data_IF_893739201427
#
_entry.id   IF_893739201427
#
_cell.length_a   1.000
_cell.length_b   1.000
_cell.length_c   1.000
_cell.angle_alpha   90.00
_cell.angle_beta   90.00
_cell.angle_gamma   90.00
#
_symmetry.space_group_name_H-M   'P 1'
#
loop_
_entity.id
_entity.type
_entity.pdbx_description
1 polymer ?
#
# COMPACT_ATOMS: atom_id res chain seq x y z
N UNK A 1 -8.56 -10.00 15.31
CA UNK A 1 -8.03 -8.65 16.31
C UNK A 1 -7.86 -8.86 17.25
N UNK A 2 -8.39 -9.10 18.63
CA UNK A 2 -7.83 -9.76 19.95
C UNK A 2 -6.94 -10.22 20.02
N UNK A 3 -7.11 -11.17 19.02
CA UNK A 3 -5.86 -12.78 18.92
C UNK A 3 -4.77 -12.18 18.16
N UNK A 4 -4.79 -11.50 16.90
CA UNK A 4 -4.08 -10.89 16.11
C UNK A 4 -2.92 -10.25 16.84
N UNK A 5 -3.99 -8.87 17.14
CA UNK A 5 -3.25 -7.40 17.00
C UNK A 5 -3.61 -6.87 18.60
N UNK A 6 -4.22 -7.75 19.74
CA UNK A 6 -4.36 -7.51 20.97
C UNK A 6 -5.33 -6.08 21.16
N UNK A 7 -6.03 -6.08 19.91
CA UNK A 7 -7.00 -4.76 20.36
C UNK A 7 -8.35 -4.99 20.92
N UNK A 8 -8.95 -4.29 21.98
CA UNK A 8 -10.31 -4.82 22.00
C UNK A 8 -10.98 -4.10 21.46
N UNK A 9 -11.76 -4.34 20.63
CA UNK A 9 -12.80 -4.31 19.44
C UNK A 9 -14.08 -5.10 19.72
N UNK A 10 -15.13 -4.07 20.02
CA UNK A 10 -16.79 -4.28 19.93
C UNK A 10 -16.90 -5.03 18.48
N UNK A 11 -17.79 -6.01 17.77
CA UNK A 11 -17.90 -6.27 16.42
C UNK A 11 -19.13 -6.08 16.15
N UNK A 12 -20.04 -5.02 17.56
CA UNK A 12 -21.35 -4.80 16.99
C UNK A 12 -21.54 -2.87 16.51
N UNK A 13 -20.15 -2.79 17.07
CA UNK A 13 -20.25 -0.83 17.12
C UNK A 13 -18.59 -0.16 16.24
N UNK A 14 -17.87 -1.20 16.41
CA UNK A 14 -16.59 -0.53 16.23
C UNK A 14 -15.92 -1.22 14.68
N UNK A 15 -17.23 -2.09 14.08
CA UNK A 15 -16.66 -2.56 12.61
C UNK A 15 -17.54 -2.51 11.65
N UNK A 16 -17.27 -1.84 10.43
CA UNK A 16 -18.14 -1.56 8.92
C UNK A 16 -17.67 -2.54 7.69
N UNK A 17 -18.78 -3.11 7.51
CA UNK A 17 -18.21 -3.54 6.58
C UNK A 17 -18.35 -3.11 5.49
N UNK A 18 -17.57 -3.28 4.55
CA UNK A 18 -17.40 -2.35 3.12
C UNK A 18 -17.58 -3.63 1.98
N UNK A 19 -17.21 -2.65 0.50
CA UNK A 19 -17.37 -3.13 -0.69
C UNK A 19 -15.66 -3.19 -0.92
N UNK A 20 -15.00 -3.78 -0.36
CA UNK A 20 -13.37 -3.96 -0.26
C UNK A 20 -13.00 -2.91 0.25
N UNK A 21 -11.60 -2.82 0.72
CA UNK A 21 -10.76 -1.62 1.19
C UNK A 21 -11.25 -0.33 0.45
N UNK A 22 -11.24 -0.23 -0.74
CA UNK A 22 -11.34 1.13 -1.43
C UNK A 22 -12.40 1.61 -0.63
N UNK A 23 -13.75 1.42 -0.78
CA UNK A 23 -14.68 1.73 -0.27
C UNK A 23 -14.31 2.01 1.72
N UNK A 24 -14.11 1.06 2.21
CA UNK A 24 -13.55 1.36 3.04
C UNK A 24 -13.23 2.65 4.02
N UNK A 25 -11.64 2.51 2.84
CA UNK A 25 -10.83 3.98 3.06
C UNK A 25 -11.97 5.50 2.15
N UNK A 26 -12.56 5.24 1.22
CA UNK A 26 -13.30 6.65 0.90
C UNK A 26 -14.19 6.83 1.85
N UNK A 27 -14.59 5.67 2.67
CA UNK A 27 -15.92 6.27 3.55
C UNK A 27 -14.86 6.74 4.69
N UNK A 28 -14.16 5.99 5.08
CA UNK A 28 -13.30 6.78 5.87
C UNK A 28 -13.04 8.21 6.07
N UNK A 29 -12.92 8.60 4.96
CA UNK A 29 -12.23 9.85 4.45
C UNK A 29 -13.29 10.80 4.50
N UNK A 30 -14.89 10.58 3.75
CA UNK A 30 -15.74 11.39 3.38
C UNK A 30 -16.40 11.24 5.40
N UNK A 31 -16.30 10.33 6.21
CA UNK A 31 -16.52 10.15 7.83
C UNK A 31 -16.13 11.35 8.66
N UNK A 32 -14.47 11.69 8.06
CA UNK A 32 -13.98 12.68 9.14
C UNK A 32 -13.02 14.16 8.17
N UNK A 33 -13.50 14.02 6.88
CA UNK A 33 -13.15 15.08 6.35
C UNK A 33 -13.67 16.32 5.89
N UNK A 34 -13.84 17.47 5.94
CA UNK A 34 -14.34 18.77 5.58
C UNK A 34 -13.34 19.55 4.60
N UNK A 35 -14.22 20.42 4.12
CA UNK A 35 -13.78 21.55 3.38
C UNK A 35 -12.24 22.39 3.54
N UNK A 36 -11.44 21.69 2.72
CA UNK A 36 -9.95 22.66 3.52
C UNK A 36 -9.11 22.10 4.57
N UNK A 37 -9.63 20.94 5.45
CA UNK A 37 -9.00 19.90 5.76
C UNK A 37 -7.71 19.59 5.19
N UNK A 38 -6.63 19.09 5.94
CA UNK A 38 -5.52 18.50 5.47
C UNK A 38 -4.98 17.10 6.06
N UNK A 39 -4.85 16.58 4.92
CA UNK A 39 -4.38 14.96 5.31
C UNK A 39 -2.83 14.82 4.39
N UNK A 40 -2.66 14.42 5.38
CA UNK A 40 -1.05 13.99 5.36
C UNK A 40 -1.12 12.42 4.59
N UNK A 41 -0.05 12.70 3.53
CA UNK A 41 0.14 11.32 2.69
C UNK A 41 1.81 11.03 2.42
N UNK A 42 2.13 10.05 3.11
CA UNK A 42 3.50 9.51 2.31
C UNK A 42 3.64 9.50 1.26
N UNK A 43 4.42 10.15 0.63
CA UNK A 43 5.06 10.19 -0.90
C UNK A 43 6.27 9.66 -1.41
N UNK A 44 6.58 7.98 -2.17
CA UNK A 44 5.27 7.74 -2.80
C UNK A 44 3.75 7.47 -2.28
N UNK A 45 2.91 7.60 -2.81
CA UNK A 45 1.86 6.41 -2.31
C UNK A 45 0.80 5.61 -3.20
N UNK A 46 0.09 5.18 -2.79
CA UNK A 46 -1.33 4.81 -3.86
C UNK A 46 -2.36 5.58 -4.13
N UNK A 47 -2.27 6.05 -5.35
CA UNK A 47 -3.30 7.17 -6.44
C UNK A 47 -4.55 7.35 -5.63
N UNK A 48 -5.15 6.28 -5.43
CA UNK A 48 -6.46 6.49 -4.80
C UNK A 48 -6.95 7.57 -3.02
N UNK A 49 -5.40 7.24 -2.65
CA UNK A 49 -5.87 8.03 -1.75
C UNK A 49 -6.15 9.65 -1.90
N UNK A 50 -5.03 10.30 -3.15
CA UNK A 50 -5.45 11.28 -3.13
C UNK A 50 -6.83 12.04 -3.73
N UNK A 51 -7.32 10.99 -4.57
CA UNK A 51 -8.50 11.20 -5.40
C UNK A 51 -10.05 11.28 -4.30
N UNK A 52 -9.70 10.06 -3.48
CA UNK A 52 -10.78 10.16 -1.98
C UNK A 52 -10.49 11.61 -0.85
N UNK A 53 -9.48 11.80 -0.91
CA UNK A 53 -9.09 12.98 0.07
C UNK A 53 -9.75 14.48 -0.48
N UNK A 54 -9.92 14.28 -2.20
CA UNK A 54 -10.15 15.66 -3.14
C UNK A 54 -11.51 15.40 -2.94
N UNK A 55 -11.94 14.35 -3.77
CA UNK A 55 -13.77 14.23 -3.87
C UNK A 55 -14.11 14.56 -2.32
N UNK A 56 -13.41 14.54 -1.48
CA UNK A 56 -14.24 14.88 0.10
C UNK A 56 -14.12 16.51 0.56
N UNK A 57 -13.23 17.23 -0.90
CA UNK A 57 -12.77 18.55 -0.12
C UNK A 57 -11.85 18.89 0.88
N UNK A 58 -11.01 17.75 0.92
CA UNK A 58 -10.09 17.74 2.19
C UNK A 58 -8.35 18.21 0.79
N UNK A 59 -7.49 18.55 1.54
CA UNK A 59 -6.17 19.38 0.95
C UNK A 59 -5.23 18.13 1.10
N UNK A 60 -4.64 17.34 -0.31
CA UNK A 60 -3.68 16.41 0.42
C UNK A 60 -2.39 17.46 0.59
N UNK A 61 -1.55 16.49 1.62
CA UNK A 61 -0.50 17.11 2.22
C UNK A 61 0.86 16.34 1.72
N UNK A 62 1.79 16.20 0.93
CA UNK A 62 2.61 14.79 1.16
C UNK A 62 4.30 14.99 1.86
N UNK A 63 4.45 14.15 2.95
CA UNK A 63 5.43 13.85 3.19
C UNK A 63 6.43 12.85 2.66
N UNK A 64 7.92 13.04 1.91
CA UNK A 64 8.74 12.42 0.99
C UNK A 64 9.20 11.10 2.14
N UNK A 65 9.03 10.08 1.65
CA UNK A 65 10.01 8.75 2.12
C UNK A 65 11.14 9.09 1.27
N UNK A 66 12.48 9.06 1.75
CA UNK A 66 13.80 9.14 1.19
C UNK A 66 13.96 8.34 0.56
N UNK A 67 14.39 7.78 -0.87
CA UNK A 67 15.07 6.87 -1.31
C UNK A 67 16.39 6.41 -1.15
N UNK A 68 17.43 5.36 -1.08
CA UNK A 68 16.84 4.37 -1.38
C UNK A 68 15.72 3.42 -0.32
N UNK A 69 16.15 3.33 0.60
CA UNK A 69 15.53 2.93 1.82
C UNK A 69 14.17 3.36 2.45
N UNK A 70 13.39 4.62 1.50
CA UNK A 70 12.49 5.38 1.99
C UNK A 70 11.83 5.54 3.29
N UNK A 71 13.27 5.94 3.88
CA UNK A 71 13.40 6.47 5.14
C UNK A 71 12.44 7.85 5.39
N UNK A 72 11.58 7.29 6.65
CA UNK A 72 10.80 8.57 7.41
C UNK A 72 11.80 9.66 7.74
N UNK A 73 11.81 10.97 7.57
CA UNK A 73 12.30 12.06 8.59
C UNK A 73 11.49 12.63 9.23
N UNK A 74 12.10 12.46 10.29
CA UNK A 74 10.71 12.76 11.68
C UNK A 74 10.63 14.32 11.61
N UNK A 75 11.82 15.20 11.46
CA UNK A 75 11.29 16.46 11.23
C UNK A 75 10.74 16.93 10.34
N UNK A 76 10.44 16.25 8.68
CA UNK A 76 9.53 16.71 7.72
C UNK A 76 8.67 16.35 8.03
N UNK A 77 8.30 15.00 9.15
CA UNK A 77 6.85 14.59 9.00
C UNK A 77 6.36 15.86 10.38
N UNK A 78 7.51 16.17 11.06
CA UNK A 78 6.70 17.07 11.66
C UNK A 78 6.24 18.27 11.77
N UNK A 79 6.98 18.90 10.90
CA UNK A 79 6.98 20.11 10.28
C UNK A 79 5.68 20.41 8.64
N UNK A 80 5.40 19.28 9.08
CA UNK A 80 3.77 18.97 8.00
C UNK A 80 2.53 19.29 8.36
N UNK A 81 2.44 18.83 9.75
CA UNK A 81 1.53 18.93 10.79
C UNK A 81 0.85 20.71 10.90
N UNK A 82 -0.19 20.90 10.81
CA UNK A 82 -0.96 22.19 10.87
C UNK A 82 -1.97 22.41 11.61
N UNK A 83 -2.85 23.06 12.05
CA UNK A 83 -3.74 23.20 12.46
C UNK A 83 -4.93 23.06 11.70
N UNK A 84 -4.87 22.70 10.58
CA UNK A 84 -5.74 22.23 9.78
C UNK A 84 -5.88 20.83 9.29
N UNK A 85 -4.78 20.13 10.15
CA UNK A 85 -4.28 18.51 10.07
C UNK A 85 -5.33 17.58 10.57
N UNK A 86 -6.31 17.02 10.07
CA UNK A 86 -7.36 16.20 10.26
C UNK A 86 -7.11 15.11 10.47
N UNK A 87 -6.14 14.11 9.56
CA UNK A 87 -5.22 13.00 9.34
C UNK A 87 -4.08 12.85 8.55
N UNK A 88 -3.70 11.79 9.04
CA UNK A 88 -2.91 10.97 8.82
C UNK A 88 -3.12 9.61 7.67
N UNK A 89 -2.55 9.21 6.48
CA UNK A 89 -2.74 7.69 5.96
C UNK A 89 -1.24 6.34 6.05
N UNK A 90 -1.70 6.06 6.45
CA UNK A 90 -0.77 5.20 6.85
C UNK A 90 -0.69 3.78 6.01
N UNK A 91 -0.06 3.41 4.94
CA UNK A 91 0.20 1.97 4.11
C UNK A 91 1.31 1.08 4.74
N UNK A 92 0.78 0.18 5.29
CA UNK A 92 1.87 -1.00 5.63
C UNK A 92 1.34 -2.37 5.81
N UNK A 93 1.76 -3.16 5.53
CA UNK A 93 3.32 -2.98 4.46
C UNK A 93 2.49 -1.99 3.18
N UNK A 94 3.79 -1.11 2.70
CA UNK A 94 3.05 -0.09 2.10
C UNK A 94 3.23 -0.81 0.43
N UNK A 95 2.83 0.43 -0.44
CA UNK A 95 2.46 0.31 -1.89
C UNK A 95 3.10 1.38 -2.49
N UNK A 96 4.00 1.65 -3.58
CA UNK A 96 4.66 0.78 -4.01
C UNK A 96 5.62 0.34 -3.55
N UNK A 97 6.31 0.86 -2.43
CA UNK A 97 7.65 0.41 -1.86
C UNK A 97 7.96 -1.33 -1.09
N UNK A 98 7.07 -1.28 -0.66
CA UNK A 98 7.06 -2.66 -0.04
C UNK A 98 7.80 -2.83 1.16
N UNK A 99 7.87 -1.08 1.66
CA UNK A 99 8.22 -0.87 3.07
C UNK A 99 7.34 -1.58 4.24
N UNK A 100 7.50 -2.01 5.50
CA UNK A 100 7.22 -2.21 6.43
C UNK A 100 7.48 -1.15 7.99
N UNK A 101 6.90 -0.26 7.99
CA UNK A 101 6.86 1.02 8.93
C UNK A 101 7.53 0.01 10.17
N UNK A 102 8.83 0.49 11.12
CA UNK A 102 9.05 0.19 11.99
C UNK A 102 8.26 0.56 13.41
N UNK A 103 8.19 -0.18 14.23
CA UNK A 103 8.13 0.27 15.98
C UNK A 103 8.56 2.38 15.91
N UNK A 104 9.61 2.59 15.74
CA UNK A 104 10.06 3.68 16.20
C UNK A 104 9.70 4.63 14.87
N UNK A 105 9.42 4.01 13.84
CA UNK A 105 8.73 5.27 12.90
C UNK A 105 7.10 5.14 12.88
N UNK A 106 6.22 4.29 13.54
CA UNK A 106 5.07 4.34 14.23
C UNK A 106 4.73 5.32 15.47
N UNK A 107 6.10 5.05 16.37
CA UNK A 107 6.02 5.83 17.45
C UNK A 107 5.86 7.81 17.34
N UNK A 108 6.62 7.95 16.15
CA UNK A 108 6.78 9.25 15.48
C UNK A 108 5.61 9.66 15.03
N UNK A 109 4.94 9.02 14.02
CA UNK A 109 3.55 9.21 13.34
C UNK A 109 2.42 9.36 14.71
N UNK A 110 2.34 8.16 15.89
CA UNK A 110 1.34 8.35 17.07
C UNK A 110 1.43 9.78 17.61
N UNK A 111 3.16 10.10 17.88
CA UNK A 111 3.17 11.47 18.15
C UNK A 111 2.76 12.66 17.93
N UNK A 112 2.85 12.32 16.84
CA UNK A 112 2.41 13.26 15.81
C UNK A 112 0.86 13.81 15.96
N UNK A 113 0.03 12.52 15.32
CA UNK A 113 -1.50 12.50 16.04
C UNK A 113 -2.10 12.52 17.12
N UNK A 114 -1.29 12.68 17.98
CA UNK A 114 -1.45 13.21 19.33
C UNK A 114 -1.24 14.41 20.03
N UNK A 115 -0.57 15.07 19.77
CA UNK A 115 0.08 16.65 19.56
C UNK A 115 -0.69 17.13 18.93
N UNK A 116 -1.51 16.57 17.47
CA UNK A 116 -2.16 17.37 17.11
C UNK A 116 -3.90 17.07 16.51
N UNK A 117 -4.09 16.24 17.34
CA UNK A 117 -5.49 15.78 17.75
C UNK A 117 -5.83 14.84 16.05
N UNK A 118 -5.31 14.80 15.25
CA UNK A 118 -5.57 14.22 14.50
C UNK A 118 -5.76 12.46 14.23
N UNK A 119 -6.23 11.98 13.00
CA UNK A 119 -7.14 10.48 13.02
C UNK A 119 -6.21 9.91 12.42
N UNK A 120 -5.65 8.47 12.78
CA UNK A 120 -4.58 8.21 11.49
C UNK A 120 -5.67 6.93 10.88
N UNK A 121 -5.90 7.25 9.62
CA UNK A 121 -6.33 6.21 8.77
C UNK A 121 -5.27 5.33 8.39
N UNK A 122 -5.66 4.18 8.71
CA UNK A 122 -4.62 2.71 8.14
C UNK A 122 -5.26 2.16 6.95
N UNK A 123 -4.22 1.59 6.04
CA UNK A 123 -4.61 1.05 5.14
C UNK A 123 -3.37 -0.62 5.10
N UNK A 124 -4.17 -1.65 5.66
CA UNK A 124 -3.26 -2.46 6.02
C UNK A 124 -3.98 -4.28 5.72
N UNK A 125 -3.85 -3.85 4.13
CA UNK A 125 -4.02 -5.15 3.29
C UNK A 125 -3.07 -6.32 3.31
N UNK A 126 -2.15 -5.65 3.51
CA UNK A 126 -0.88 -6.47 3.24
C UNK A 126 -0.54 -7.27 4.17
N UNK A 127 -0.91 -6.91 6.01
CA UNK A 127 -0.72 -6.99 6.86
C UNK A 127 -0.36 -8.76 7.68
N UNK A 128 -0.59 -9.59 6.57
CA UNK A 128 -0.11 -11.29 6.53
C UNK A 128 1.11 -11.37 5.29
N UNK A 129 1.64 -10.48 4.29
CA UNK A 129 2.23 -10.71 3.57
C UNK A 129 3.65 -9.57 3.94
N UNK A 130 4.43 -10.11 4.57
CA UNK A 130 5.48 -9.84 4.86
C UNK A 130 6.69 -10.87 5.10
N UNK A 131 8.16 -10.69 5.01
CA UNK A 131 9.20 -11.64 4.35
C UNK A 131 10.35 -10.95 5.33
N UNK A 132 11.14 -12.32 5.41
CA UNK A 132 12.66 -11.98 6.44
C UNK A 132 12.21 -12.08 7.78
N UNK A 133 10.81 -12.74 8.06
CA UNK A 133 10.84 -12.58 9.71
C UNK A 133 10.23 -11.19 10.30
N UNK A 134 9.98 -10.37 9.44
CA UNK A 134 9.20 -8.98 9.69
C UNK A 134 7.74 -9.31 9.88
N UNK A 135 7.67 -8.37 10.69
CA UNK A 135 6.15 -8.47 11.54
C UNK A 135 5.10 -7.28 11.34
N UNK A 136 4.50 -7.08 10.91
CA UNK A 136 3.54 -5.88 10.85
C UNK A 136 2.91 -5.34 12.18
N UNK A 137 3.18 -4.45 12.32
CA UNK A 137 2.51 -3.42 13.47
C UNK A 137 1.38 -2.38 13.14
N UNK A 138 0.16 -2.81 13.88
CA UNK A 138 -0.66 -1.72 13.44
C UNK A 138 -0.43 -0.17 14.92
N UNK A 139 -0.30 0.69 14.21
CA UNK A 139 -0.48 2.01 14.93
C UNK A 139 -1.41 2.27 15.73
N UNK A 140 -2.49 1.26 15.87
CA UNK A 140 -3.51 1.36 16.85
C UNK A 140 -3.19 0.90 18.26
N UNK A 141 -2.30 0.09 18.27
CA UNK A 141 -1.80 -0.77 19.60
C UNK A 141 -0.74 0.33 20.39
N UNK A 142 -0.42 1.38 19.58
CA UNK A 142 0.19 2.77 20.50
C UNK A 142 -0.40 3.00 21.65
N UNK A 143 -0.21 3.29 22.86
CA UNK A 143 -1.02 4.30 23.78
C UNK A 143 -1.73 5.76 23.16
N UNK A 144 -2.78 5.44 23.61
CA UNK A 144 -3.72 6.80 22.53
C UNK A 144 -3.86 6.88 21.07
N UNK A 145 -3.65 5.73 20.78
CA UNK A 145 -4.05 5.23 19.47
C UNK A 145 -4.96 4.62 18.70
N UNK A 146 -5.56 3.84 19.56
CA UNK A 146 -6.61 3.21 19.44
C UNK A 146 -8.09 3.99 19.35
N UNK A 147 -8.19 5.02 20.37
CA UNK A 147 -9.63 5.87 20.07
C UNK A 147 -9.54 6.54 18.78
N UNK A 148 -8.03 6.90 17.97
CA UNK A 148 -8.02 7.86 16.76
C UNK A 148 -7.22 7.15 15.63
N UNK A 149 -7.68 5.55 15.55
CA UNK A 149 -7.21 4.78 14.25
C UNK A 149 -8.59 4.51 13.44
N UNK A 150 -8.44 4.45 12.54
CA UNK A 150 -9.20 3.86 11.22
C UNK A 150 -8.70 2.79 10.98
N UNK A 151 -8.75 1.22 11.21
CA UNK A 151 -7.58 0.97 10.48
C UNK A 151 -8.67 -0.07 8.92
N UNK A 152 -8.32 0.01 7.85
CA UNK A 152 -8.75 -0.54 6.44
C UNK A 152 -8.07 -1.10 6.14
N UNK A 153 -8.93 -2.48 5.80
CA UNK A 153 -8.23 -3.89 5.32
C UNK A 153 -9.49 -4.65 4.41
N UNK A 154 -8.59 -5.72 3.88
CA UNK A 154 -9.62 -6.72 3.19
C UNK A 154 -9.00 -7.69 3.06
N UNK A 155 -9.95 -9.23 2.51
CA UNK A 155 -9.60 -10.14 2.22
C UNK A 155 -9.35 -10.29 0.79
N UNK A 156 -9.22 -8.97 0.15
CA UNK A 156 -8.58 -9.05 -1.53
C UNK A 156 -7.35 -9.61 -1.97
N UNK A 157 -6.13 -9.53 -0.67
CA UNK A 157 -4.32 -10.09 -0.83
C UNK A 157 -4.28 -11.29 -0.49
N UNK A 158 -4.53 -11.22 0.79
CA UNK A 158 -3.98 -12.58 1.30
C UNK A 158 -4.89 -13.83 0.74
N UNK A 159 -6.16 -13.43 0.42
CA UNK A 159 -7.02 -14.82 -0.29
C UNK A 159 -6.57 -14.86 -1.72
N UNK A 160 -6.10 -13.91 -2.70
CA UNK A 160 -6.13 -13.68 -4.04
C UNK A 160 -8.04 -13.38 -4.48
N UNK A 161 -8.81 -12.88 -3.56
CA UNK A 161 -10.19 -12.67 -4.09
C UNK A 161 -10.16 -11.18 -4.34
N UNK A 162 -9.55 -10.79 -4.77
CA UNK A 162 -9.74 -9.00 -5.27
C UNK A 162 -11.10 -8.51 -5.44
N UNK A 163 -11.42 -9.17 -6.45
CA UNK A 163 -12.73 -9.11 -7.04
C UNK A 163 -13.98 -9.49 -6.61
N UNK A 164 -13.82 -10.10 -5.05
CA UNK A 164 -15.59 -10.35 -4.36
C UNK A 164 -15.58 -8.90 -3.32
N UNK A 165 -15.14 -7.98 -3.56
CA UNK A 165 -15.08 -6.85 -2.50
C UNK A 165 -15.84 -6.78 -1.86
N UNK A 166 -14.75 -7.89 -0.78
CA UNK A 166 -14.87 -7.97 1.10
C UNK A 166 -13.75 -7.07 1.63
N UNK A 167 -13.93 -6.03 2.21
CA UNK A 167 -13.42 -5.54 3.30
C UNK A 167 -13.84 -5.25 4.13
N UNK A 168 -13.48 -3.93 5.17
CA UNK A 168 -13.97 -3.49 6.19
C UNK A 168 -13.20 -2.07 6.71
N UNK A 169 -13.59 -1.23 7.65
CA UNK A 169 -12.57 -0.72 8.44
C UNK A 169 -13.10 -0.55 10.26
N UNK A 170 -12.21 -0.47 10.84
CA UNK A 170 -11.88 -1.03 12.33
C UNK A 170 -12.09 0.85 13.07
N UNK A 171 -12.73 1.09 13.62
CA UNK A 171 -12.65 2.11 14.20
C UNK A 171 -13.38 2.77 15.62
N UNK A 172 -13.47 3.50 16.26
CA UNK A 172 -14.22 4.35 17.44
C UNK A 172 -15.39 3.96 16.87
N UNK A 173 -16.37 3.50 17.47
CA UNK A 173 -18.20 3.54 17.41
C UNK A 173 -18.17 4.21 16.88
N UNK A 174 -18.16 5.68 17.01
CA UNK A 174 -18.32 7.16 16.13
C UNK A 174 -18.13 7.02 14.35
N UNK A 175 -16.79 6.67 14.81
CA UNK A 175 -16.45 7.04 13.32
C UNK A 175 -17.04 5.59 12.62
N UNK A 176 -17.17 4.36 13.48
CA UNK A 176 -17.51 2.69 12.32
C UNK A 176 -19.11 3.49 12.08
N UNK A 177 -19.92 3.81 12.67
CA UNK A 177 -21.16 4.43 12.31
C UNK A 177 -21.33 5.06 11.76
N UNK A 178 -20.53 6.15 11.68
CA UNK A 178 -20.73 7.10 10.07
C UNK A 178 -20.18 6.48 9.29
N UNK A 179 -19.10 5.70 9.00
CA UNK A 179 -18.31 4.68 7.51
C UNK A 179 -19.75 4.02 7.08
N UNK A 180 -20.64 3.50 8.21
CA UNK A 180 -21.61 2.48 7.72
C UNK A 180 -22.27 3.01 6.97
N UNK A 181 -22.76 4.15 7.71
CA UNK A 181 -24.21 5.21 7.00
C UNK A 181 -23.41 5.49 5.36
N UNK A 182 -22.41 5.79 5.40
CA UNK A 182 -21.52 6.08 3.74
C UNK A 182 -21.94 4.65 3.26
N UNK A 183 -21.22 3.76 3.65
CA UNK A 183 -21.55 2.55 2.43
C UNK A 183 -22.92 2.17 2.56
N UNK A 184 -23.52 2.57 3.30
CA UNK A 184 -25.29 1.94 2.79
C UNK A 184 -25.91 2.70 1.80
N UNK A 185 -25.49 4.21 1.78
CA UNK A 185 -26.31 5.19 0.68
C UNK A 185 -25.20 5.29 -0.34
N UNK A 186 -23.85 4.60 -0.78
CA UNK A 186 -23.20 4.17 -1.62
C UNK A 186 -23.72 3.19 -2.55
N UNK A 187 -23.72 1.93 -1.56
CA UNK A 187 -23.39 0.68 -1.73
C UNK A 187 -24.97 -0.72 -1.39
N UNK A 188 -25.44 0.00 -0.56
CA UNK A 188 -26.47 -0.71 0.54
C UNK A 188 -25.84 -1.68 1.18
N UNK A 189 -25.33 -2.80 0.56
CA UNK A 189 -24.26 -3.94 1.33
C UNK A 189 -23.17 -4.51 0.27
N UNK A 190 -22.37 -4.87 0.97
CA UNK A 190 -21.19 -5.85 0.61
C UNK A 190 -21.80 -7.26 0.45
N UNK A 191 -21.36 -8.17 -0.82
CA UNK A 191 -22.42 -9.26 -0.93
C UNK A 191 -22.15 -10.20 -0.43
N UNK A 192 -23.64 -10.62 -0.03
CA UNK A 192 -23.55 -11.74 1.36
C UNK A 192 -23.43 -12.80 1.21
N UNK A 193 -23.32 -13.74 -0.35
CA UNK A 193 -22.59 -14.80 -0.25
C UNK A 193 -21.15 -14.64 0.19
N UNK A 194 -20.13 -13.57 -0.25
CA UNK A 194 -18.86 -13.42 -0.52
C UNK A 194 -18.30 -12.97 1.31
N UNK A 195 -19.95 -12.73 2.15
CA UNK A 195 -19.35 -12.40 3.63
C UNK A 195 -19.20 -13.50 4.18
N UNK A 196 -20.23 -14.86 3.62
CA UNK A 196 -20.40 -15.39 4.50
C UNK A 196 -18.98 -16.61 3.86
N UNK A 197 -18.75 -16.56 2.70
CA UNK A 197 -16.89 -17.03 2.14
C UNK A 197 -16.33 -16.38 3.09
N UNK A 198 -16.05 -15.25 3.36
CA UNK A 198 -14.98 -14.52 4.58
C UNK A 198 -14.89 -15.50 5.81
N UNK A 199 -16.30 -15.89 6.62
CA UNK A 199 -16.00 -16.68 7.47
C UNK A 199 -14.93 -17.51 7.74
N UNK A 200 -15.05 -18.24 6.67
CA UNK A 200 -13.98 -19.55 6.40
C UNK A 200 -12.54 -19.13 6.08
N UNK A 201 -12.61 -18.30 5.40
CA UNK A 201 -10.97 -17.70 5.09
C UNK A 201 -10.64 -16.92 6.37
N UNK A 202 -11.41 -16.37 6.81
CA UNK A 202 -10.84 -15.54 8.49
C UNK A 202 -10.34 -16.73 9.27
N UNK A 203 -10.97 -18.26 9.29
CA UNK A 203 -10.48 -19.44 10.40
C UNK A 203 -9.86 -20.04 9.41
N UNK A 204 -8.71 -19.44 8.53
CA UNK A 204 -7.67 -20.01 7.77
C UNK A 204 -6.50 -20.54 9.06
N UNK A 205 -6.33 -21.81 8.80
CA UNK A 205 -5.29 -21.87 9.88
C UNK A 205 -3.87 -21.06 9.62
N UNK A 206 -3.14 -21.38 10.99
CA UNK A 206 -1.69 -20.06 10.92
C UNK A 206 -0.91 -20.69 9.94
N UNK A 207 -0.65 -22.15 9.53
CA UNK A 207 0.14 -22.62 8.19
C UNK A 207 -0.70 -22.05 6.85
N UNK A 208 -1.76 -21.76 6.59
CA UNK A 208 -2.10 -20.95 5.74
C UNK A 208 -1.28 -19.39 5.23
N UNK A 209 -0.91 -18.91 6.54
CA UNK A 209 -0.35 -17.50 6.37
C UNK A 209 0.93 -17.89 5.88
N UNK A 210 1.71 -18.35 7.15
CA UNK A 210 2.95 -19.03 6.68
C UNK A 210 3.53 -19.65 4.96
N UNK A 211 2.44 -20.04 4.45
CA UNK A 211 2.77 -20.55 3.41
C UNK A 211 2.53 -19.70 2.48
N UNK A 212 1.30 -19.13 2.39
CA UNK A 212 0.96 -17.64 1.72
C UNK A 212 2.48 -16.57 1.72
N UNK A 213 3.08 -16.48 3.06
CA UNK A 213 4.54 -15.67 3.43
C UNK A 213 5.44 -16.24 2.39
N UNK A 214 6.07 -17.31 2.48
CA UNK A 214 7.05 -18.30 2.23
C UNK A 214 7.08 -18.44 0.67
N UNK A 215 5.57 -18.16 -0.17
CA UNK A 215 5.75 -18.36 -1.55
C UNK A 215 6.09 -17.27 -2.40
N UNK A 216 5.26 -16.02 -1.87
CA UNK A 216 5.51 -14.45 -2.23
C UNK A 216 7.03 -14.37 -2.14
N UNK A 217 7.74 -14.78 -0.66
CA UNK A 217 8.91 -14.40 -0.58
C UNK A 217 10.00 -14.84 -1.75
N UNK A 218 9.73 -16.06 -1.99
CA UNK A 218 10.08 -16.72 -2.99
C UNK A 218 10.12 -16.27 -4.26
N UNK A 219 8.97 -15.93 -4.72
CA UNK A 219 8.76 -14.94 -6.06
C UNK A 219 9.26 -13.33 -6.11
N UNK A 220 8.94 -12.87 -4.58
CA UNK A 220 9.80 -11.59 -4.56
C UNK A 220 11.66 -11.87 -4.79
N UNK A 221 12.32 -12.86 -4.37
CA UNK A 221 13.48 -13.19 -4.72
C UNK A 221 13.73 -13.43 -6.01
N UNK A 222 12.92 -14.41 -7.02
CA UNK A 222 12.96 -14.65 -7.85
C UNK A 222 12.85 -13.23 -9.04
N UNK A 223 11.86 -12.54 -8.87
CA UNK A 223 11.79 -10.54 -9.48
C UNK A 223 12.76 -10.12 -9.54
N UNK A 224 13.25 -10.13 -7.83
CA UNK A 224 14.61 -9.15 -7.65
C UNK A 224 15.44 -9.61 -8.29
N UNK A 225 16.29 -11.13 -8.54
CA UNK A 225 17.28 -11.53 -9.57
C UNK A 225 17.15 -11.42 -10.38
N UNK A 226 15.74 -11.83 -11.23
CA UNK A 226 15.46 -11.22 -12.68
C UNK A 226 15.72 -9.74 -12.73
N UNK A 227 15.29 -8.71 -12.65
CA UNK A 227 15.34 -7.00 -12.38
C UNK A 227 16.67 -6.76 -12.94
N UNK A 228 17.56 -7.57 -11.42
CA UNK A 228 18.83 -7.27 -11.21
C UNK A 228 19.86 -7.87 -12.60
N UNK A 229 19.58 -9.20 -13.15
CA UNK A 229 19.96 -9.61 -14.50
C UNK A 229 20.01 -8.47 -15.42
N UNK A 230 19.06 -7.61 -15.30
CA UNK A 230 18.78 -6.83 -16.86
C UNK A 230 19.05 -5.33 -16.72
N UNK A 231 19.96 -5.37 -15.54
CA UNK A 231 20.44 -3.74 -15.21
C UNK A 231 19.44 -2.93 -14.53
N UNK A 232 18.31 -2.95 -13.41
CA UNK A 232 17.62 -2.74 -12.76
C UNK A 232 17.89 -2.76 -11.65
N UNK A 233 18.24 -1.24 -10.76
CA UNK A 233 18.87 -0.95 -9.50
C UNK A 233 17.37 -1.29 -8.38
N UNK A 234 17.79 -2.46 -7.41
CA UNK A 234 17.04 -2.99 -6.42
C UNK A 234 17.92 -2.16 -5.41
N UNK A 235 17.60 -1.11 -4.72
CA UNK A 235 19.00 -0.82 -3.47
C UNK A 235 18.13 -1.31 -2.48
N UNK A 236 16.86 -1.14 -2.62
CA UNK A 236 15.67 -1.42 -1.31
C UNK A 236 14.78 -3.43 -1.38
N UNK A 237 15.05 -3.77 -0.24
CA UNK A 237 14.75 -5.54 -0.93
C UNK A 237 13.43 -4.60 0.17
N UNK A 238 12.34 -5.15 -0.76
CA UNK A 238 10.95 -5.74 -0.21
C UNK A 238 10.36 -5.92 1.06
N UNK A 239 10.06 -5.64 2.22
CA UNK A 239 9.64 -6.42 3.72
C UNK A 239 8.39 -6.66 3.78
N UNK A 240 7.33 -6.33 2.87
CA UNK A 240 6.25 -6.77 2.27
C UNK A 240 5.59 -6.60 1.47
N UNK A 241 4.22 -6.91 0.96
CA UNK A 241 3.12 -6.48 -0.05
C UNK A 241 3.30 -7.43 -0.94
N UNK A 242 3.21 -6.65 -2.61
CA UNK A 242 2.94 -7.66 -3.91
C UNK A 242 3.71 -6.89 -4.61
N UNK A 243 4.70 -6.34 -4.29
CA UNK A 243 5.85 -5.26 -5.92
C UNK A 243 7.25 -4.73 -4.84
N UNK A 244 7.76 -5.29 -6.33
CA UNK A 244 8.84 -4.25 -6.64
C UNK A 244 9.09 -2.63 -6.46
N UNK A 245 9.63 -2.06 -6.39
CA UNK A 245 9.44 -0.60 -6.74
C UNK A 245 11.26 -0.07 -7.28
N UNK A 246 11.70 -0.37 -8.60
CA UNK A 246 12.95 -0.78 -8.66
C UNK A 246 12.92 0.42 -9.97
N UNK A 247 13.97 1.02 -9.31
CA UNK A 247 14.50 1.88 -10.53
C UNK A 247 15.44 1.49 -11.43
N UNK A 248 15.17 2.46 -12.62
CA UNK A 248 15.44 2.25 -14.20
C UNK A 248 16.84 2.20 -14.14
N UNK A 249 17.81 1.46 -15.08
CA UNK A 249 18.76 1.28 -15.26
C UNK A 249 19.66 2.50 -15.19
N UNK A 250 21.13 3.45 -14.43
CA UNK A 250 21.57 4.09 -14.04
C UNK A 250 21.85 5.09 -16.07
N UNK A 251 22.59 4.43 -17.22
CA UNK A 251 22.70 5.13 -18.04
C UNK A 251 21.19 4.70 -19.16
N UNK A 252 20.03 4.42 -18.46
CA UNK A 252 18.51 4.53 -19.43
C UNK A 252 18.19 6.17 -19.39
N UNK A 253 18.38 6.66 -20.41
CA UNK A 253 17.76 8.11 -21.17
C UNK A 253 15.85 7.82 -21.36
N UNK A 254 15.20 6.70 -20.92
CA UNK A 254 13.90 6.92 -21.32
C UNK A 254 13.57 7.47 -19.98
N UNK A 255 12.68 8.06 -19.90
CA UNK A 255 11.65 8.10 -19.04
C UNK A 255 10.70 6.52 -18.47
N UNK A 256 10.00 6.57 -17.01
CA UNK A 256 9.71 5.20 -16.78
C UNK A 256 8.08 4.91 -17.34
N UNK A 257 7.44 6.10 -18.44
CA UNK A 257 6.64 5.80 -19.49
C UNK A 257 7.38 5.24 -20.82
N UNK A 258 8.24 6.01 -21.13
CA UNK A 258 8.73 5.80 -22.41
C UNK A 258 9.31 4.12 -22.08
N UNK A 259 10.09 3.80 -21.42
CA UNK A 259 10.91 2.75 -21.02
C UNK A 259 9.61 1.45 -21.33
N UNK A 260 8.56 1.89 -20.01
CA UNK A 260 7.39 0.76 -20.04
C UNK A 260 6.62 0.59 -21.28
N UNK A 261 6.29 1.85 -22.37
CA UNK A 261 6.27 1.33 -23.82
C UNK A 261 7.24 0.84 -24.67
N UNK A 262 8.27 0.82 -24.84
CA UNK A 262 9.06 0.10 -25.25
C UNK A 262 9.16 -1.61 -24.67
N UNK A 263 9.26 -1.49 -23.42
CA UNK A 263 9.30 -3.02 -22.49
C UNK A 263 7.88 -3.50 -23.05
N UNK A 264 6.75 -3.01 -23.66
CA UNK A 264 5.71 -3.80 -23.78
C UNK A 264 5.73 -3.70 -25.54
N UNK A 265 6.75 -3.03 -26.37
CA UNK A 265 6.38 -3.13 -27.60
C UNK A 265 7.37 -4.55 -27.87
N UNK A 266 8.80 -4.39 -27.08
CA UNK A 266 9.81 -5.46 -27.91
C UNK A 266 10.00 -6.45 -27.14
N UNK A 267 8.95 -6.73 -25.62
CA UNK A 267 8.97 -7.80 -24.77
C UNK A 267 7.60 -8.11 -24.79
N UNK A 268 6.39 -7.55 -24.91
CA UNK A 268 5.29 -7.84 -24.19
C UNK A 268 4.91 -8.26 -22.91
N UNK A 269 6.08 -7.63 -22.19
CA UNK A 269 5.21 -7.42 -20.47
C UNK A 269 5.36 -6.21 -20.10
N UNK A 270 4.42 -6.16 -19.13
CA UNK A 270 3.96 -5.07 -18.61
C UNK A 270 4.09 -5.00 -17.28
N UNK A 271 4.60 -3.66 -16.99
CA UNK A 271 4.77 -3.16 -15.63
C UNK A 271 3.90 -2.09 -15.10
N UNK A 272 4.04 -0.90 -14.32
CA UNK A 272 3.31 0.24 -13.58
C UNK A 272 4.79 1.43 -13.80
N UNK A 273 4.33 2.45 -14.45
CA UNK A 273 5.47 3.61 -14.48
C UNK A 273 5.23 4.02 -13.07
N UNK A 274 6.56 4.66 -12.69
CA UNK A 274 6.30 5.02 -11.26
C UNK A 274 5.60 6.32 -10.62
N UNK A 275 5.57 7.15 -12.16
CA UNK A 275 5.46 8.53 -11.69
C UNK A 275 3.93 8.62 -11.12
N UNK A 276 2.87 7.90 -11.20
CA UNK A 276 1.48 7.63 -10.60
C UNK A 276 1.38 7.83 -9.31
N UNK A 277 2.59 7.57 -8.64
CA UNK A 277 2.63 7.07 -7.25
C UNK A 277 3.71 8.28 -6.45
N UNK A 278 3.81 9.18 -7.17
CA UNK A 278 4.85 10.59 -6.71
C UNK A 278 3.76 12.07 -7.26
N UNK A 279 3.36 12.53 -5.88
CA UNK A 279 2.73 14.09 -6.13
C UNK A 279 3.23 14.81 -5.26
N UNK A 280 4.21 14.83 -4.48
CA UNK A 280 5.00 16.01 -3.63
C UNK A 280 5.82 16.49 -4.41
N UNK A 281 5.93 17.28 -4.41
CA UNK A 281 6.89 18.66 -5.23
C UNK A 281 8.52 18.23 -5.11
N UNK A 282 8.54 17.27 -3.39
CA UNK A 282 10.42 17.53 -3.40
C UNK A 282 10.84 15.63 -4.18
N UNK A 283 9.67 14.95 -4.34
CA UNK A 283 10.18 13.43 -4.53
C UNK A 283 9.48 13.36 -6.24
N UNK A 284 9.74 14.84 -6.72
CA UNK A 284 9.37 15.22 -8.40
C UNK A 284 10.31 14.54 -9.36
N UNK A 285 11.96 14.54 -8.65
CA UNK A 285 13.09 14.20 -9.09
C UNK A 285 12.65 12.85 -9.69
N UNK A 286 12.26 12.04 -8.69
CA UNK A 286 12.32 10.56 -8.89
C UNK A 286 11.33 9.89 -9.71
N UNK A 287 9.76 10.73 -10.00
CA UNK A 287 8.88 10.30 -10.74
C UNK A 287 9.42 9.40 -12.19
N UNK A 288 10.32 9.91 -12.71
CA UNK A 288 10.82 9.46 -14.07
C UNK A 288 11.89 8.50 -14.20
N UNK A 289 11.70 7.82 -12.63
CA UNK A 289 13.44 6.58 -12.64
C UNK A 289 12.60 5.30 -11.70
N UNK A 290 11.78 5.18 -11.45
CA UNK A 290 11.34 3.91 -10.95
C UNK A 290 9.43 3.53 -11.92
N UNK A 291 9.45 2.06 -11.69
CA UNK A 291 8.53 1.49 -12.37
C UNK A 291 8.36 0.15 -10.90
N UNK A 292 6.80 0.15 -10.80
CA UNK A 292 6.19 -1.04 -10.01
C UNK A 292 6.11 -2.30 -10.68
N UNK A 293 6.68 -3.51 -10.03
CA UNK A 293 6.36 -4.57 -10.71
C UNK A 293 5.71 -5.52 -9.93
N UNK A 294 4.46 -5.90 -10.12
CA UNK A 294 3.97 -7.03 -9.18
C UNK A 294 4.28 -8.39 -9.53
N UNK A 295 4.90 -9.21 -8.46
CA UNK A 295 5.34 -10.37 -8.57
C UNK A 295 4.45 -11.45 -8.27
N UNK A 296 2.54 -10.76 -7.57
CA UNK A 296 2.16 -11.82 -7.42
C UNK A 296 1.74 -12.36 -8.39
N UNK A 297 1.90 -13.59 -9.31
CA UNK A 297 1.69 -13.74 -10.43
C UNK A 297 1.65 -15.20 -10.42
N UNK A 298 1.56 -16.27 -11.36
CA UNK A 298 1.56 -17.60 -11.35
C UNK A 298 2.67 -17.74 -12.41
N UNK A 299 3.75 -19.10 -11.77
CA UNK A 299 5.23 -18.95 -11.70
C UNK A 299 5.15 -18.93 -13.33
N UNK A 300 4.49 -19.73 -14.11
CA UNK A 300 4.44 -19.79 -15.46
C UNK A 300 4.65 -18.35 -16.14
N UNK A 301 3.30 -17.08 -15.46
CA UNK A 301 3.55 -16.02 -15.59
C UNK A 301 5.11 -15.51 -15.85
N UNK A 302 5.91 -15.64 -14.36
CA UNK A 302 7.21 -14.94 -14.01
C UNK A 302 8.25 -15.66 -15.27
N UNK A 303 8.20 -17.06 -14.94
CA UNK A 303 9.28 -17.52 -16.07
C UNK A 303 9.04 -16.92 -17.12
N UNK A 304 8.03 -16.48 -17.89
CA UNK A 304 7.55 -16.55 -19.48
C UNK A 304 8.85 -14.75 -19.52
N UNK A 305 7.89 -14.00 -18.21
CA UNK A 305 8.64 -12.81 -18.25
C UNK A 305 9.62 -12.62 -18.12
N UNK A 306 10.51 -14.23 -17.45
CA UNK A 306 12.07 -14.20 -17.16
C UNK A 306 13.15 -14.34 -18.79
N UNK A 307 12.01 -14.99 -19.78
CA UNK A 307 12.08 -15.49 -20.61
C UNK A 307 12.45 -14.16 -21.71
N UNK A 308 11.40 -13.59 -21.49
CA UNK A 308 11.43 -12.39 -22.59
C UNK A 308 12.19 -11.41 -22.06
N UNK A 309 13.30 -10.65 -21.28
CA UNK A 309 14.03 -10.18 -20.34
C UNK A 309 15.15 -10.62 -21.27
N UNK A 310 15.30 -12.16 -20.99
CA UNK A 310 16.47 -12.78 -21.36
C UNK A 310 17.06 -12.72 -22.88
N UNK A 311 15.96 -12.98 -24.14
CA UNK A 311 15.77 -12.66 -25.49
C UNK A 311 16.27 -11.34 -25.46
N UNK A 312 15.62 -9.90 -25.08
CA UNK A 312 15.95 -8.69 -25.12
C UNK A 312 17.48 -8.29 -24.74
N UNK A 313 18.08 -9.16 -23.51
CA UNK A 313 19.29 -9.17 -23.36
C UNK A 313 20.25 -9.37 -24.70
N UNK A 314 19.83 -11.04 -25.07
CA UNK A 314 20.37 -11.34 -26.27
C UNK A 314 20.28 -11.16 -27.77
N UNK A 315 19.60 -10.35 -27.60
CA UNK A 315 19.16 -10.13 -28.84
C UNK A 315 20.75 -8.64 -29.29
N UNK A 316 20.53 -8.11 -28.34
CA UNK A 316 21.31 -6.61 -28.31
C UNK A 316 20.47 -6.17 -29.33
N UNK A 317 19.46 -6.07 -28.72
CA UNK A 317 17.93 -5.46 -29.77
C UNK A 317 17.64 -3.99 -28.73
N UNK A 318 17.97 -2.94 -29.33
CA UNK A 318 17.82 -1.80 -28.67
C UNK A 318 18.61 -1.37 -27.51
N UNK A 319 19.80 0.03 -27.90
CA UNK A 319 20.45 0.31 -27.03
C UNK A 319 19.70 1.51 -26.00
N UNK A 320 18.60 1.44 -26.19
CA UNK A 320 17.80 2.44 -25.20
C UNK A 320 17.20 1.32 -24.06
N UNK A 321 16.87 0.38 -24.04
CA UNK A 321 16.38 -0.91 -22.66
C UNK A 321 17.58 -1.22 -22.05
N UNK A 322 18.78 -1.37 -22.84
CA UNK A 322 19.46 -2.49 -22.08
C UNK A 322 20.58 -1.98 -21.56
N UNK A 323 21.32 -0.41 -21.61
CA UNK A 323 22.17 0.44 -20.97
C UNK A 323 22.12 1.25 -19.84
#
# INVERSE_FOLDING_TARGET
MKKTHGLDVNPLTDIAICCGQSEAFAAAIFSIINQGDEVLLFDPCYETYEGCITLAGGIPVYVALEPPQWTLDPEKLMRSFTSRTKAIVLNSPHNPTGKVFSRDELEIIAEGCRRWDCVAITDEVYEYITYDNQKHETIAKLPGMQERTIITSSLSKTFSVTGWRIGWAIAPASAASAIQNIHIRITDSAPAPFQEAALTALRSPIEYFETLRGVYELKRDFCMKLLGSVGFRIQFKPQGSLFLFAELPKDCLLSDVEYVEELIQQAGVVVVPGRGFFHGNESCKYQKRYIRVAFCKSEATLNAAAQKFGELINAKACPKIVY
#
